data_IF_336648840591
#
_entry.id   IF_336648840591
#
_cell.length_a   1.000
_cell.length_b   1.000
_cell.length_c   1.000
_cell.angle_alpha   90.00
_cell.angle_beta   90.00
_cell.angle_gamma   90.00
#
_symmetry.space_group_name_H-M   'P 1'
#
loop_
_entity.id
_entity.type
_entity.pdbx_description
1 polymer ?
#
# COMPACT_ATOMS: atom_id res chain seq x y z
N UNK A 1 3.62 -23.96 59.16
CA UNK A 1 4.12 -22.96 58.21
C UNK A 1 3.05 -21.93 58.45
N UNK A 2 3.38 -20.93 58.69
CA UNK A 2 2.78 -19.30 58.88
C UNK A 2 2.26 -18.83 57.46
N UNK A 3 0.80 -18.49 57.60
CA UNK A 3 0.21 -17.61 56.01
C UNK A 3 1.35 -16.57 55.72
N UNK A 4 2.19 -15.97 56.14
CA UNK A 4 2.94 -14.71 55.91
C UNK A 4 3.71 -15.75 55.03
N UNK A 5 4.36 -16.80 54.77
CA UNK A 5 5.49 -17.40 54.27
C UNK A 5 4.88 -17.70 52.73
N UNK A 6 3.54 -18.08 52.81
CA UNK A 6 3.06 -18.41 51.28
C UNK A 6 2.89 -17.16 50.59
N UNK A 7 2.41 -15.75 51.21
CA UNK A 7 1.86 -14.82 50.44
C UNK A 7 3.05 -14.37 49.66
N UNK A 8 4.35 -14.36 50.20
CA UNK A 8 5.50 -14.19 49.32
C UNK A 8 6.11 -14.83 48.03
N UNK A 9 5.66 -16.00 48.41
CA UNK A 9 6.09 -17.33 47.06
C UNK A 9 4.82 -16.43 45.82
N UNK A 10 3.89 -16.26 46.42
CA UNK A 10 2.76 -16.22 45.54
C UNK A 10 2.86 -14.61 44.64
N UNK A 11 3.68 -13.38 45.55
CA UNK A 11 4.30 -12.58 44.48
C UNK A 11 5.29 -13.01 43.58
N UNK A 12 6.10 -13.72 44.00
CA UNK A 12 7.43 -13.75 43.05
C UNK A 12 6.98 -14.65 41.87
N UNK A 13 5.84 -15.40 41.51
CA UNK A 13 5.85 -15.78 40.53
C UNK A 13 4.54 -14.98 39.63
N UNK A 14 4.22 -13.71 40.06
CA UNK A 14 3.55 -12.76 38.97
C UNK A 14 4.57 -12.18 37.97
N UNK A 15 5.95 -11.39 38.42
CA UNK A 15 6.87 -11.18 38.03
C UNK A 15 7.30 -11.76 36.55
N UNK A 16 7.42 -12.93 36.00
CA UNK A 16 7.86 -13.42 35.20
C UNK A 16 6.87 -13.44 33.52
N UNK A 17 5.97 -12.89 33.74
CA UNK A 17 5.22 -12.78 32.16
C UNK A 17 5.63 -11.57 31.43
N UNK A 18 6.63 -11.22 31.79
CA UNK A 18 7.41 -10.17 30.52
C UNK A 18 7.73 -11.28 29.23
N UNK A 19 6.34 -10.71 28.66
CA UNK A 19 6.25 -11.30 26.96
C UNK A 19 7.51 -11.48 26.43
N UNK A 20 8.54 -12.91 25.93
CA UNK A 20 9.34 -13.18 25.27
C UNK A 20 9.16 -12.23 23.97
N UNK A 21 10.03 -10.58 23.81
CA UNK A 21 9.70 -10.43 22.38
C UNK A 21 10.67 -11.34 21.65
N UNK A 22 10.11 -12.10 20.88
CA UNK A 22 10.72 -13.11 19.77
C UNK A 22 11.37 -12.25 18.74
N UNK A 23 13.32 -12.52 18.97
CA UNK A 23 13.92 -11.74 18.44
C UNK A 23 13.90 -12.30 16.73
N UNK A 24 13.72 -13.38 16.29
CA UNK A 24 12.98 -13.45 15.06
C UNK A 24 11.75 -13.30 14.05
N UNK A 25 10.80 -12.59 14.86
CA UNK A 25 9.99 -12.03 14.55
C UNK A 25 10.44 -10.73 13.64
N UNK A 26 9.89 -10.70 12.33
CA UNK A 26 10.27 -9.53 11.35
C UNK A 26 9.70 -8.32 11.99
N UNK A 27 10.68 -7.48 11.93
CA UNK A 27 10.50 -6.26 12.42
C UNK A 27 10.59 -4.76 11.65
N UNK A 28 9.63 -4.26 11.73
CA UNK A 28 9.14 -3.11 10.66
C UNK A 28 10.47 -1.88 10.60
N UNK A 29 11.28 -1.47 10.28
CA UNK A 29 11.85 -0.64 10.03
C UNK A 29 12.06 0.87 9.44
N UNK A 30 11.02 0.82 8.47
CA UNK A 30 10.79 2.32 8.21
C UNK A 30 9.36 3.16 8.64
N UNK A 31 9.10 4.15 8.24
CA UNK A 31 8.03 4.79 8.92
C UNK A 31 7.59 4.53 7.31
N UNK A 32 5.74 5.01 7.89
CA UNK A 32 4.80 4.84 7.09
C UNK A 32 4.85 6.05 6.45
N UNK A 33 4.35 6.26 5.22
CA UNK A 33 4.96 7.72 4.51
C UNK A 33 3.31 7.77 3.47
N UNK A 34 3.13 9.37 3.77
CA UNK A 34 1.73 9.96 3.03
C UNK A 34 2.30 10.80 2.00
N UNK A 35 1.82 10.85 0.74
CA UNK A 35 2.30 11.44 -0.34
C UNK A 35 0.63 11.90 -1.08
N UNK A 36 0.97 12.96 -2.08
CA UNK A 36 -0.18 13.42 -2.88
C UNK A 36 0.39 13.76 -3.77
N UNK A 37 0.29 13.04 -5.31
CA UNK A 37 0.28 12.76 -6.17
C UNK A 37 -0.38 14.12 -7.27
N UNK A 38 -0.44 14.40 -8.08
CA UNK A 38 -1.00 14.90 -9.79
C UNK A 38 -0.64 14.15 -10.65
N UNK A 39 -1.73 13.30 -10.71
CA UNK A 39 -1.00 12.65 -12.73
C UNK A 39 -1.86 13.02 -13.83
N UNK A 40 -2.28 12.19 -14.70
CA UNK A 40 -3.28 12.37 -15.66
C UNK A 40 -3.50 11.66 -16.09
N UNK A 41 -4.71 11.60 -17.02
CA UNK A 41 -5.29 10.37 -17.41
C UNK A 41 -4.51 10.06 -18.83
N UNK A 42 -4.81 8.40 -18.87
CA UNK A 42 -4.06 7.76 -19.98
C UNK A 42 -4.23 8.50 -21.53
N UNK A 43 -5.44 8.69 -21.76
CA UNK A 43 -6.51 8.70 -22.63
C UNK A 43 -6.75 10.36 -22.78
N UNK A 44 -6.76 10.80 -23.66
CA UNK A 44 -6.92 12.08 -23.98
C UNK A 44 -5.80 13.18 -23.41
N UNK A 45 -4.51 12.86 -23.01
CA UNK A 45 -3.67 13.66 -22.53
C UNK A 45 -2.60 13.53 -23.37
N UNK A 46 -1.44 14.13 -23.56
CA UNK A 46 -0.15 13.83 -24.18
C UNK A 46 0.77 12.91 -23.44
N UNK A 47 1.15 11.36 -24.02
CA UNK A 47 1.60 10.75 -23.72
C UNK A 47 3.03 10.78 -22.96
N UNK A 48 3.80 12.28 -23.04
CA UNK A 48 4.91 12.97 -22.10
C UNK A 48 4.28 13.29 -20.22
N UNK A 49 3.16 13.57 -20.36
CA UNK A 49 2.34 13.39 -19.36
C UNK A 49 2.78 12.32 -18.32
N UNK A 50 2.78 12.42 -16.66
CA UNK A 50 2.72 11.51 -16.54
C UNK A 50 1.45 10.78 -16.21
N UNK A 51 1.27 9.55 -15.94
CA UNK A 51 -0.43 8.89 -16.00
C UNK A 51 -0.14 7.43 -14.64
N UNK A 52 0.88 7.67 -14.42
CA UNK A 52 1.32 6.30 -13.47
C UNK A 52 1.62 7.00 -12.20
N UNK A 53 1.81 5.89 -11.00
CA UNK A 53 2.63 5.98 -9.81
C UNK A 53 3.49 4.93 -9.37
N UNK A 54 4.86 5.09 -9.02
CA UNK A 54 5.65 4.42 -8.64
C UNK A 54 5.57 4.58 -7.26
N UNK A 55 4.71 3.53 -6.22
CA UNK A 55 4.62 4.12 -4.41
C UNK A 55 5.51 3.86 -3.38
N UNK A 56 6.28 2.55 -4.18
CA UNK A 56 7.92 2.74 -3.55
C UNK A 56 8.68 3.30 -3.83
N UNK A 57 8.74 4.13 -4.94
CA UNK A 57 9.92 4.79 -5.66
C UNK A 57 9.44 6.68 -4.94
N UNK A 58 8.23 6.67 -4.53
CA UNK A 58 7.55 7.85 -4.52
C UNK A 58 7.04 9.16 -5.87
N UNK A 59 7.10 8.35 -6.95
CA UNK A 59 7.12 9.16 -8.16
C UNK A 59 5.46 9.37 -9.11
N UNK A 60 5.92 10.08 -9.51
CA UNK A 60 4.88 9.61 -10.79
C UNK A 60 5.81 9.14 -12.05
N UNK A 61 5.21 8.85 -12.77
CA UNK A 61 6.29 8.27 -13.82
C UNK A 61 5.30 8.35 -15.39
N UNK A 62 5.58 8.43 -16.36
CA UNK A 62 5.23 8.53 -17.45
C UNK A 62 4.97 6.76 -17.80
N UNK A 63 3.79 6.37 -18.51
CA UNK A 63 3.25 4.98 -19.09
C UNK A 63 3.36 4.71 -20.62
N UNK A 64 4.98 4.32 -20.89
CA UNK A 64 5.39 4.97 -22.19
C UNK A 64 6.24 3.18 -22.46
N UNK A 65 5.48 1.93 -21.79
CA UNK A 65 6.07 0.89 -22.12
C UNK A 65 7.23 0.48 -21.43
N UNK A 66 7.57 1.05 -20.26
CA UNK A 66 8.41 1.14 -19.05
C UNK A 66 7.79 0.44 -17.99
N UNK A 67 7.66 -0.71 -17.35
CA UNK A 67 6.50 -0.82 -16.39
C UNK A 67 7.12 -0.32 -14.88
N UNK A 68 7.53 1.21 -14.92
CA UNK A 68 8.01 1.14 -13.63
C UNK A 68 7.41 1.64 -12.70
N UNK A 69 5.87 1.71 -12.86
CA UNK A 69 4.80 1.99 -12.02
C UNK A 69 4.09 0.71 -11.14
N UNK A 70 3.49 1.02 -10.04
CA UNK A 70 2.28 0.36 -9.57
C UNK A 70 0.53 0.22 -10.07
N UNK A 71 0.24 1.63 -10.37
CA UNK A 71 -0.96 1.80 -11.41
C UNK A 71 -0.70 3.10 -11.92
N UNK A 72 -1.71 2.77 -12.61
CA UNK A 72 -2.07 3.86 -14.02
C UNK A 72 -3.35 4.66 -13.89
N UNK A 73 -3.69 5.66 -14.35
CA UNK A 73 -4.99 6.50 -13.86
C UNK A 73 -5.49 6.63 -15.64
N UNK A 74 -7.11 6.43 -15.29
CA UNK A 74 -7.49 7.42 -16.56
C UNK A 74 -8.96 7.61 -16.00
N UNK A 75 -9.45 8.37 -16.87
CA UNK A 75 -10.96 8.86 -16.75
C UNK A 75 -11.87 8.42 -17.86
N UNK A 76 -13.26 7.84 -17.71
CA UNK A 76 -13.65 6.59 -18.26
C UNK A 76 -14.58 8.37 -19.25
N UNK A 77 -15.75 7.58 -20.19
CA UNK A 77 -16.55 9.00 -20.92
C UNK A 77 -17.48 9.17 -19.88
N UNK A 78 -18.01 8.60 -18.56
CA UNK A 78 -18.85 9.21 -17.92
C UNK A 78 -17.57 10.09 -16.42
N UNK A 79 -16.85 10.37 -16.79
CA UNK A 79 -16.01 11.15 -16.02
C UNK A 79 -15.86 10.57 -14.70
N UNK A 80 -15.40 9.50 -14.51
CA UNK A 80 -14.88 8.37 -13.85
C UNK A 80 -14.00 8.23 -13.74
N UNK A 81 -12.69 8.16 -12.50
CA UNK A 81 -11.49 7.50 -12.58
C UNK A 81 -11.47 6.34 -12.60
N UNK A 82 -10.69 4.94 -13.79
CA UNK A 82 -9.94 4.30 -13.65
C UNK A 82 -8.74 4.12 -13.17
N UNK A 83 -8.75 3.37 -12.75
CA UNK A 83 -7.37 2.44 -11.54
C UNK A 83 -7.03 1.57 -11.91
N UNK A 84 -6.01 1.56 -12.65
CA UNK A 84 -5.05 -0.01 -13.81
C UNK A 84 -3.99 -0.29 -12.81
N UNK A 85 -3.73 -1.41 -12.43
CA UNK A 85 -3.07 -1.84 -12.00
C UNK A 85 -1.64 -2.20 -13.04
N UNK A 86 -0.68 -2.46 -13.09
CA UNK A 86 0.61 -2.15 -14.18
C UNK A 86 0.27 -3.37 -14.63
N UNK A 87 0.05 -4.95 -14.75
CA UNK A 87 -0.08 -5.85 -15.48
C UNK A 87 -1.71 -5.90 -16.50
N UNK A 88 -2.50 -4.77 -16.01
CA UNK A 88 -3.01 -4.11 -17.43
C UNK A 88 -2.99 -3.16 -18.29
N UNK A 89 -1.98 -2.53 -17.96
CA UNK A 89 -1.41 -1.81 -19.20
C UNK A 89 0.07 -2.29 -19.95
N UNK A 90 0.72 -2.72 -19.11
CA UNK A 90 1.94 -3.87 -19.81
C UNK A 90 2.06 -5.20 -19.78
N UNK A 91 1.07 -5.69 -20.88
CA UNK A 91 1.24 -7.08 -20.97
C UNK A 91 2.31 -8.48 -20.97
N UNK A 92 3.54 -7.49 -21.00
CA UNK A 92 4.42 -8.24 -21.08
C UNK A 92 5.61 -8.43 -19.58
N UNK A 93 4.90 -8.26 -18.59
CA UNK A 93 5.29 -8.24 -17.39
C UNK A 93 5.58 -9.39 -17.19
N UNK A 94 6.96 -9.82 -16.25
CA UNK A 94 7.47 -10.76 -15.61
C UNK A 94 6.13 -11.01 -14.61
N UNK A 95 6.66 -12.15 -13.66
CA UNK A 95 5.43 -12.69 -13.00
C UNK A 95 6.01 -12.07 -11.83
N UNK A 96 6.95 -11.51 -11.20
CA UNK A 96 7.78 -11.10 -10.18
C UNK A 96 7.16 -9.71 -10.36
N UNK A 97 6.31 -8.83 -10.71
CA UNK A 97 5.81 -7.55 -10.37
C UNK A 97 4.50 -7.85 -11.03
N UNK A 98 3.37 -8.00 -9.87
CA UNK A 98 2.00 -8.26 -9.93
C UNK A 98 1.18 -6.90 -8.58
N UNK A 99 0.54 -5.95 -8.74
CA UNK A 99 -0.68 -5.25 -8.08
C UNK A 99 -1.76 -5.64 -8.22
N UNK A 100 -2.10 -6.24 -6.97
CA UNK A 100 -3.72 -6.42 -6.32
C UNK A 100 -4.22 -5.11 -6.07
N UNK A 101 -5.92 -5.12 -6.33
CA UNK A 101 -6.51 -3.73 -6.20
C UNK A 101 -7.56 -4.36 -4.73
N UNK A 102 -7.67 -3.43 -3.84
CA UNK A 102 -8.94 -4.07 -3.39
C UNK A 102 -9.72 -2.63 -2.77
N UNK A 103 -11.10 -2.15 -2.95
CA UNK A 103 -11.65 -1.33 -2.49
C UNK A 103 -11.94 -1.72 -1.15
N UNK A 104 -11.73 -0.75 0.06
CA UNK A 104 -12.40 -0.46 1.71
C UNK A 104 -13.41 0.50 1.98
N UNK A 105 -14.21 -0.01 2.98
CA UNK A 105 -15.28 0.79 3.38
C UNK A 105 -14.30 1.68 3.92
N UNK A 106 -14.97 2.92 4.54
CA UNK A 106 -14.12 4.05 5.44
C UNK A 106 -13.69 5.14 4.57
N UNK A 107 -13.80 6.27 5.73
CA UNK A 107 -13.05 7.34 5.59
C UNK A 107 -11.89 7.34 4.96
N UNK A 108 -10.85 7.67 4.22
CA UNK A 108 -9.05 7.32 4.01
C UNK A 108 -8.59 7.55 4.94
N UNK A 109 -8.55 8.47 5.98
CA UNK A 109 -8.34 8.35 7.79
C UNK A 109 -8.22 7.49 8.74
N UNK A 110 -9.63 6.27 8.81
CA UNK A 110 -9.98 5.73 9.45
C UNK A 110 -9.49 4.05 8.99
N UNK A 111 -8.58 4.07 7.55
CA UNK A 111 -8.30 2.61 6.99
C UNK A 111 -6.64 2.76 7.59
N UNK A 112 -6.51 2.00 8.93
CA UNK A 112 -5.35 1.98 9.43
C UNK A 112 -4.76 0.83 9.10
N UNK A 113 -5.55 -0.29 8.82
CA UNK A 113 -4.84 -1.14 8.21
C UNK A 113 -5.11 -2.03 7.09
N UNK A 114 -4.03 -2.62 6.10
CA UNK A 114 -4.66 -3.04 4.96
C UNK A 114 -5.54 -4.43 5.07
N UNK A 115 -6.05 -4.78 4.85
CA UNK A 115 -7.21 -5.87 4.85
C UNK A 115 -6.59 -7.26 3.93
N UNK A 116 -6.37 -8.26 4.67
CA UNK A 116 -6.20 -9.54 4.75
C UNK A 116 -6.97 -10.35 3.60
N UNK A 117 -6.58 -11.06 2.59
CA UNK A 117 -7.40 -11.49 1.82
C UNK A 117 -7.16 -11.81 0.64
N UNK A 118 -7.97 -11.41 -0.39
CA UNK A 118 -7.62 -11.22 -1.91
C UNK A 118 -7.87 -10.14 -2.64
N UNK A 119 -6.74 -9.76 -3.32
CA UNK A 119 -6.36 -8.28 -3.83
C UNK A 119 -6.51 -9.28 -6.01
N UNK A 120 -7.39 -8.14 -6.49
CA UNK A 120 -7.90 -8.37 -7.44
C UNK A 120 -7.30 -7.60 -8.40
N UNK A 121 -6.44 -8.31 -9.49
CA UNK A 121 -5.81 -7.91 -10.10
C UNK A 121 -6.54 -7.10 -11.72
N UNK A 122 -7.54 -7.17 -11.51
CA UNK A 122 -8.18 -5.93 -12.59
C UNK A 122 -8.64 -4.78 -11.78
N UNK A 123 -8.25 -3.32 -13.09
CA UNK A 123 -8.83 -2.46 -12.84
C UNK A 123 -10.10 -2.37 -11.71
N UNK A 124 -10.33 -1.29 -11.17
CA UNK A 124 -11.13 -0.62 -10.38
C UNK A 124 -11.90 0.76 -10.82
N UNK A 125 -13.29 1.16 -10.85
CA UNK A 125 -13.51 2.57 -11.04
C UNK A 125 -13.68 2.97 -9.76
N UNK A 126 -12.65 4.20 -9.69
CA UNK A 126 -12.66 5.18 -7.79
C UNK A 126 -13.36 6.36 -8.33
N UNK A 127 -14.37 6.19 -7.13
CA UNK A 127 -15.35 7.45 -6.46
C UNK A 127 -14.05 8.84 -6.10
N UNK A 128 -14.09 9.90 -6.03
CA UNK A 128 -13.79 10.49 -5.35
C UNK A 128 -13.96 10.43 -3.39
N UNK A 129 -12.76 10.09 -2.71
CA UNK A 129 -13.29 9.77 -1.23
C UNK A 129 -13.38 8.21 -1.15
N UNK A 130 -13.36 7.67 -2.24
CA UNK A 130 -13.24 5.70 -2.00
C UNK A 130 -11.94 5.52 -1.71
N UNK A 131 -11.72 4.46 -0.85
CA UNK A 131 -10.53 4.20 -0.31
C UNK A 131 -10.15 2.97 -1.76
N UNK A 132 -8.73 2.91 -1.83
CA UNK A 132 -8.29 1.45 -2.16
C UNK A 132 -7.09 1.49 -1.73
N UNK A 133 -6.89 0.40 -1.18
CA UNK A 133 -5.27 -0.38 -0.96
C UNK A 133 -4.95 -1.57 -2.29
N UNK A 134 -3.59 -1.12 -2.43
CA UNK A 134 -2.83 -2.05 -3.55
C UNK A 134 -1.96 -2.89 -2.53
N UNK A 135 -1.89 -3.91 -3.11
CA UNK A 135 -0.67 -5.23 -3.20
C UNK A 135 0.15 -4.99 -4.00
N UNK A 136 1.50 -4.40 -3.76
CA UNK A 136 2.27 -4.66 -4.72
C UNK A 136 3.24 -5.68 -4.19
N UNK A 137 3.89 -6.64 -5.14
CA UNK A 137 4.50 -7.60 -5.25
C UNK A 137 5.75 -7.03 -5.46
N UNK A 138 6.93 -7.11 -4.82
CA UNK A 138 8.39 -6.63 -5.20
C UNK A 138 9.49 -7.59 -4.64
N UNK A 139 9.06 -8.56 -5.55
CA UNK A 139 10.08 -9.92 -5.19
C UNK A 139 11.17 -10.01 -6.49
N UNK A 140 11.79 -9.04 -7.17
CA UNK A 140 12.15 -9.86 -8.27
C UNK A 140 13.34 -8.97 -7.63
N UNK A 141 14.39 -9.18 -8.85
CA UNK A 141 16.15 -8.92 -8.79
C UNK A 141 16.16 -7.53 -8.36
N UNK A 142 16.74 -6.98 -6.90
CA UNK A 142 16.85 -5.86 -6.60
C UNK A 142 15.90 -5.20 -6.48
N UNK A 143 15.15 -5.39 -6.20
CA UNK A 143 13.83 -4.62 -5.35
C UNK A 143 13.23 -4.96 -4.40
N UNK A 144 12.39 -4.45 -3.65
CA UNK A 144 12.41 -4.21 -2.16
C UNK A 144 12.36 -5.31 -1.04
N UNK A 145 11.49 -6.30 -1.77
CA UNK A 145 11.56 -7.44 -0.78
C UNK A 145 11.97 -8.33 -1.38
N UNK A 146 13.14 -8.29 -2.35
CA UNK A 146 13.88 -9.90 -3.17
C UNK A 146 14.08 -10.92 -1.50
N UNK A 147 14.84 -10.40 -0.86
CA UNK A 147 15.41 -11.22 0.32
C UNK A 147 14.31 -11.14 1.64
N UNK A 148 12.98 -11.06 1.40
CA UNK A 148 12.23 -10.87 2.87
C UNK A 148 11.35 -12.13 2.59
N UNK A 149 10.74 -12.59 3.99
CA UNK A 149 9.52 -13.76 4.05
C UNK A 149 8.30 -13.34 2.99
N UNK A 150 7.91 -12.17 2.91
CA UNK A 150 7.01 -11.77 2.34
C UNK A 150 7.41 -10.53 1.34
N UNK A 151 6.70 -10.67 0.22
CA UNK A 151 7.27 -10.41 -1.21
C UNK A 151 6.29 -9.06 -1.39
N UNK A 152 5.40 -8.25 -0.21
CA UNK A 152 4.19 -7.64 -0.58
C UNK A 152 4.81 -6.42 0.20
N UNK A 153 4.57 -5.14 -0.43
CA UNK A 153 4.35 -3.77 0.17
C UNK A 153 2.95 -3.22 0.12
N UNK A 154 2.77 -2.38 0.45
CA UNK A 154 0.89 -2.06 0.63
C UNK A 154 0.99 -0.75 0.86
N UNK A 155 0.08 -0.29 0.12
CA UNK A 155 -0.03 1.46 -0.02
C UNK A 155 -1.95 1.64 -0.19
N UNK A 156 -2.54 2.43 0.71
CA UNK A 156 -3.92 2.83 0.49
C UNK A 156 -3.96 4.15 -0.26
N UNK A 157 -4.90 4.53 -0.92
CA UNK A 157 -5.55 5.86 -2.09
C UNK A 157 -6.17 6.07 -1.41
N UNK A 158 -7.09 7.34 -2.55
CA UNK A 158 -7.99 7.50 -2.59
C UNK A 158 -8.05 9.08 -3.40
N UNK A 159 -9.13 9.32 -4.27
CA UNK A 159 -8.92 10.17 -5.04
C UNK A 159 -9.35 11.63 -4.46
N UNK A 160 -8.50 12.79 -4.48
CA UNK A 160 -8.67 13.56 -3.92
C UNK A 160 -9.54 14.74 -4.53
N UNK A 161 -9.63 14.95 -5.43
CA UNK A 161 -10.05 15.79 -6.65
C UNK A 161 -9.49 15.24 -8.58
N UNK A 162 -10.45 15.82 -9.31
CA UNK A 162 -10.02 15.43 -10.41
C UNK A 162 -10.26 16.80 -11.20
N UNK A 163 -10.00 17.07 -12.72
CA UNK A 163 -10.51 18.08 -13.15
C UNK A 163 -10.72 17.28 -14.48
N UNK A 164 -12.54 17.46 -15.12
CA UNK A 164 -12.63 16.81 -16.39
C UNK A 164 -11.74 17.95 -17.39
N UNK A 165 -12.00 18.72 -17.51
CA UNK A 165 -11.07 19.93 -18.48
C UNK A 165 -9.66 19.59 -18.53
N UNK A 166 -8.79 19.45 -17.73
CA UNK A 166 -7.06 19.24 -18.03
C UNK A 166 -6.80 17.44 -17.76
N UNK A 167 -7.93 16.49 -17.52
CA UNK A 167 -7.99 15.56 -17.05
C UNK A 167 -6.76 14.76 -16.29
N UNK A 168 -6.50 15.81 -15.14
CA UNK A 168 -5.97 15.78 -14.11
C UNK A 168 -6.44 15.53 -12.98
N UNK A 169 -5.68 14.26 -11.95
CA UNK A 169 -6.35 13.94 -11.36
C UNK A 169 -4.97 13.97 -9.78
N UNK A 170 -5.59 14.54 -8.64
CA UNK A 170 -5.24 14.18 -7.53
C UNK A 170 -5.37 13.26 -6.70
N UNK A 171 -3.82 12.42 -5.98
CA UNK A 171 -4.37 10.81 -5.53
C UNK A 171 -3.32 11.59 -4.42
N UNK A 172 -4.17 11.12 -2.85
CA UNK A 172 -3.36 10.51 -1.75
C UNK A 172 -3.04 9.37 -1.71
N UNK A 173 -1.95 9.63 -0.54
CA UNK A 173 -1.30 7.81 -0.66
C UNK A 173 -0.66 8.15 0.89
N UNK A 174 -1.05 6.22 1.59
CA UNK A 174 -0.12 6.27 2.58
C UNK A 174 0.68 5.03 2.05
N UNK A 175 1.87 5.34 1.88
CA UNK A 175 2.67 4.10 2.04
C UNK A 175 2.99 2.67 3.16
N UNK A 176 2.92 1.87 3.25
CA UNK A 176 3.68 0.88 4.56
C UNK A 176 5.12 0.12 3.47
N UNK A 177 6.18 0.73 3.33
CA UNK A 177 7.50 0.14 2.82
C UNK A 177 7.83 -1.18 3.63
N UNK A 178 7.88 -1.23 4.59
CA UNK A 178 8.16 -2.80 4.74
C UNK A 178 7.29 -4.02 4.60
N UNK A 179 7.89 -4.80 3.83
CA UNK A 179 7.96 -6.13 3.68
C UNK A 179 6.98 -6.81 4.48
N UNK A 180 6.00 -7.38 3.78
CA UNK A 180 4.48 -8.15 4.51
C UNK A 180 3.82 -7.06 5.64
N UNK A 181 4.42 -6.14 6.35
CA UNK A 181 3.02 -4.99 6.73
C UNK A 181 2.08 -4.40 6.58
N UNK A 182 1.55 -4.08 7.24
CA UNK A 182 0.04 -3.55 6.49
C UNK A 182 -0.62 -2.59 7.34
N UNK A 183 0.19 -1.75 8.19
CA UNK A 183 -0.03 -0.66 8.88
C UNK A 183 -0.33 0.37 7.87
N UNK A 184 -1.31 1.60 8.16
CA UNK A 184 -1.22 2.63 7.62
C UNK A 184 -0.73 3.73 8.71
N UNK A 185 -0.87 3.49 9.71
CA UNK A 185 -0.80 4.21 10.88
C UNK A 185 0.51 5.08 11.10
N UNK A 186 0.93 6.61 11.32
CA UNK A 186 2.08 7.02 11.35
C UNK A 186 3.10 6.73 12.09
N UNK A 187 3.92 6.43 11.42
CA UNK A 187 5.12 6.33 12.07
C UNK A 187 5.54 4.68 12.06
N UNK A 188 6.70 4.14 12.54
CA UNK A 188 7.20 2.81 12.17
C UNK A 188 6.23 1.58 12.88
N UNK A 189 5.92 0.89 11.93
CA UNK A 189 4.59 -0.31 12.17
C UNK A 189 4.98 -0.97 13.70
N UNK A 190 4.24 -1.43 14.34
CA UNK A 190 4.49 -2.07 15.74
C UNK A 190 3.29 -3.04 15.22
N UNK A 191 4.03 -4.26 14.17
CA UNK A 191 3.21 -5.36 13.81
C UNK A 191 1.56 -5.10 13.28
#
# INVERSE_FOLDING_TARGET
>A
MTPRKLALALIACASTLTACDDPNLLQAQLATVADTYDVFALTGTPASFPSGINTYIRSTVRVDGNANFDVAFDIDDSGKVIVYPVQKVVSSLTSSRRVGLRRVDGAFASVTIAPSGTYADSSIVALPGEVIVLQSMRNGASDACQFDISPYIYTKLTIDSLSLVSRAIRVQTVLDPNCGFRSFESGIPSR
#
